data_IF_976138887130
#
_entry.id   IF_976138887130
#
_cell.length_a   1.000
_cell.length_b   1.000
_cell.length_c   1.000
_cell.angle_alpha   90.00
_cell.angle_beta   90.00
_cell.angle_gamma   90.00
#
_symmetry.space_group_name_H-M   'P 1'
#
loop_
_entity.id
_entity.type
_entity.pdbx_description
1 polymer ?
#
# COMPACT_ATOMS: atom_id res chain seq x y z
N UNK A 1 -23.99 -21.43 7.09
CA UNK A 1 -22.77 -21.24 6.86
C UNK A 1 -22.48 -20.00 5.81
N UNK A 2 -22.75 -18.62 6.12
CA UNK A 2 -22.28 -18.18 4.98
C UNK A 2 -20.86 -18.32 4.77
N UNK A 3 -20.78 -18.35 3.78
CA UNK A 3 -19.06 -17.76 3.23
C UNK A 3 -19.04 -16.64 3.02
N UNK A 4 -17.89 -16.35 3.66
CA UNK A 4 -17.93 -15.00 4.07
C UNK A 4 -16.35 -14.56 3.15
N UNK A 5 -17.27 -14.31 1.83
CA UNK A 5 -16.38 -13.28 0.33
C UNK A 5 -15.79 -12.26 0.63
N UNK A 6 -14.57 -13.09 0.18
CA UNK A 6 -13.52 -11.54 0.56
C UNK A 6 -13.05 -11.41 -1.30
N UNK A 7 -13.66 -10.22 -1.17
CA UNK A 7 -13.54 -9.31 -2.90
C UNK A 7 -11.95 -9.10 -2.33
N UNK A 8 -11.11 -8.41 -1.35
CA UNK A 8 -9.92 -8.18 -1.68
C UNK A 8 -9.19 -9.47 -1.10
N UNK A 9 -8.07 -9.90 -2.11
CA UNK A 9 -7.15 -10.96 -1.82
C UNK A 9 -6.04 -10.04 -1.19
N UNK A 10 -5.06 -10.42 -0.21
CA UNK A 10 -3.79 -10.12 0.37
C UNK A 10 -2.62 -10.55 -1.25
N UNK A 11 -1.54 -9.75 -1.32
CA UNK A 11 -0.86 -10.09 -2.29
C UNK A 11 0.00 -11.00 -1.84
N UNK A 12 0.55 -12.10 -2.66
CA UNK A 12 1.75 -13.07 -2.57
C UNK A 12 2.40 -13.13 -1.83
N UNK A 13 3.16 -14.00 -0.63
CA UNK A 13 4.05 -13.68 -0.20
C UNK A 13 5.73 -13.84 -0.88
N UNK A 14 5.38 -14.28 -2.08
CA UNK A 14 6.48 -14.14 -2.79
C UNK A 14 7.15 -12.37 -3.12
N UNK A 15 6.12 -12.22 -3.04
CA UNK A 15 6.70 -10.68 -3.49
C UNK A 15 7.40 -10.20 -2.45
N UNK A 16 7.64 -10.38 -1.48
CA UNK A 16 8.03 -9.89 -0.26
C UNK A 16 9.78 -10.32 -0.29
N UNK A 17 9.74 -11.85 -0.68
CA UNK A 17 10.61 -12.78 -0.69
C UNK A 17 11.63 -12.06 -1.97
N UNK A 18 10.96 -11.69 -3.15
CA UNK A 18 11.60 -11.31 -4.40
C UNK A 18 12.15 -9.69 -4.00
N UNK A 19 11.36 -9.09 -3.36
CA UNK A 19 11.71 -7.75 -3.49
C UNK A 19 12.46 -7.21 -2.89
N UNK A 20 12.68 -7.98 -1.13
CA UNK A 20 13.96 -7.74 -0.12
C UNK A 20 15.19 -7.57 -0.28
N UNK A 21 15.12 -8.48 -1.19
CA UNK A 21 17.08 -9.57 -1.62
C UNK A 21 17.43 -8.04 -3.01
N UNK A 22 16.14 -7.90 -3.95
CA UNK A 22 16.70 -7.49 -5.30
C UNK A 22 16.99 -5.80 -4.27
N UNK A 23 16.22 -5.24 -3.04
CA UNK A 23 16.64 -4.11 -2.69
C UNK A 23 17.44 -3.68 -1.54
N UNK A 24 17.72 -4.65 -1.10
CA UNK A 24 19.20 -5.13 -0.73
C UNK A 24 20.47 -5.32 -1.75
N UNK A 25 20.26 -5.92 -2.86
CA UNK A 25 21.57 -5.96 -4.08
C UNK A 25 21.72 -4.75 -4.60
N UNK A 26 20.17 -3.33 -4.15
CA UNK A 26 20.88 -2.48 -4.91
C UNK A 26 20.85 -1.51 -4.15
N UNK A 27 21.09 -1.34 -3.03
CA UNK A 27 21.62 -0.74 -2.03
C UNK A 27 22.45 -1.29 -1.68
N UNK A 28 23.43 -2.44 -1.98
CA UNK A 28 24.33 -2.57 -1.97
C UNK A 28 25.68 -2.11 -2.84
N UNK A 29 25.54 -2.24 -4.17
CA UNK A 29 25.43 -1.80 -5.45
C UNK A 29 25.30 -0.66 -5.42
N UNK A 30 24.60 0.42 -4.74
CA UNK A 30 24.45 1.96 -4.81
C UNK A 30 25.49 2.48 -3.70
N UNK A 31 25.60 1.71 -2.33
CA UNK A 31 27.29 2.07 -1.66
C UNK A 31 28.47 2.10 -2.19
N UNK A 32 28.59 0.42 -3.11
CA UNK A 32 29.88 0.30 -3.67
C UNK A 32 29.84 1.47 -4.78
N UNK A 33 29.36 1.97 -5.43
CA UNK A 33 29.29 3.08 -6.50
C UNK A 33 29.78 4.11 -5.64
N UNK A 34 29.05 4.44 -4.53
CA UNK A 34 29.09 6.19 -3.84
C UNK A 34 30.54 6.12 -3.54
N UNK A 35 30.98 4.79 -2.96
CA UNK A 35 32.20 4.94 -2.25
C UNK A 35 33.53 4.72 -3.34
N UNK A 36 33.25 4.01 -4.96
CA UNK A 36 34.27 4.74 -5.61
C UNK A 36 34.26 6.19 -6.64
N UNK A 37 32.80 6.40 -6.48
CA UNK A 37 32.89 8.09 -6.70
C UNK A 37 33.44 9.12 -5.58
N UNK A 38 33.92 8.71 -4.67
CA UNK A 38 34.21 9.90 -3.52
C UNK A 38 35.92 9.52 -3.48
N UNK A 39 36.31 8.38 -4.24
CA UNK A 39 37.74 7.56 -3.93
C UNK A 39 38.25 8.12 -5.27
N UNK A 40 37.74 8.95 -6.02
CA UNK A 40 38.47 9.56 -7.33
C UNK A 40 37.82 10.86 -7.11
N UNK A 41 39.25 11.46 -7.44
CA UNK A 41 39.22 12.90 -7.88
C UNK A 41 38.19 13.58 -8.82
N UNK A 42 38.27 13.11 -10.19
CA UNK A 42 37.44 13.59 -11.33
C UNK A 42 37.08 11.58 -12.07
N UNK A 43 35.72 11.72 -11.15
CA UNK A 43 34.62 10.18 -11.64
C UNK A 43 34.20 10.74 -12.72
N UNK A 44 34.00 9.87 -13.87
CA UNK A 44 33.50 10.33 -15.00
C UNK A 44 31.94 10.08 -15.21
N UNK A 45 31.01 10.73 -15.85
CA UNK A 45 30.09 10.55 -16.25
C UNK A 45 29.31 9.22 -16.36
N UNK A 46 30.05 8.36 -16.83
CA UNK A 46 29.37 7.06 -16.79
C UNK A 46 29.65 6.78 -15.27
N UNK A 47 30.59 6.55 -14.29
CA UNK A 47 30.53 6.19 -12.81
C UNK A 47 29.10 7.07 -12.43
N UNK A 48 28.86 8.28 -12.11
CA UNK A 48 27.69 8.90 -11.79
C UNK A 48 26.59 8.42 -12.48
N UNK A 49 26.21 7.85 -13.66
CA UNK A 49 25.23 7.34 -14.22
C UNK A 49 25.24 6.17 -13.47
N UNK A 50 25.72 5.39 -13.78
CA UNK A 50 25.68 3.70 -12.84
C UNK A 50 25.02 3.85 -11.39
N UNK A 51 25.67 5.08 -10.78
CA UNK A 51 25.55 5.56 -8.96
C UNK A 51 23.75 5.65 -9.35
N UNK A 52 23.47 6.11 -9.80
CA UNK A 52 21.67 7.10 -10.40
C UNK A 52 20.70 6.37 -10.79
N UNK A 53 21.27 5.57 -11.59
CA UNK A 53 20.00 4.06 -11.69
C UNK A 53 20.26 3.30 -10.70
N UNK A 54 21.34 2.45 -10.22
CA UNK A 54 21.55 1.44 -8.69
C UNK A 54 20.93 2.37 -7.74
N UNK A 55 20.49 3.18 -7.33
CA UNK A 55 20.03 3.98 -6.67
C UNK A 55 18.70 4.45 -6.79
N UNK A 56 18.46 4.75 -8.12
CA UNK A 56 16.84 4.93 -8.46
C UNK A 56 16.06 3.64 -8.41
N UNK A 57 16.93 2.41 -8.32
CA UNK A 57 15.94 0.96 -8.67
C UNK A 57 15.94 0.71 -7.00
N UNK A 58 16.99 1.20 -6.35
CA UNK A 58 16.34 0.87 -4.57
C UNK A 58 15.41 1.76 -4.43
N UNK A 59 15.19 2.68 -4.71
CA UNK A 59 14.04 3.94 -4.47
C UNK A 59 12.87 3.28 -4.52
N UNK A 60 12.87 2.75 -6.41
CA UNK A 60 11.47 2.13 -6.42
C UNK A 60 11.02 0.76 -5.60
N UNK A 61 12.09 -0.27 -5.35
CA UNK A 61 12.38 -1.43 -4.89
C UNK A 61 11.79 -1.08 -3.51
N UNK A 62 12.28 -0.29 -3.21
CA UNK A 62 11.97 0.32 -1.60
C UNK A 62 10.21 0.48 -1.73
N UNK A 63 9.77 1.49 -2.51
CA UNK A 63 8.59 2.29 -2.87
C UNK A 63 7.42 0.78 -3.08
N UNK A 64 7.85 -0.53 -3.85
CA UNK A 64 7.27 -1.50 -3.63
C UNK A 64 6.66 -2.16 -2.79
N UNK A 65 8.09 -2.48 -1.57
CA UNK A 65 7.71 -2.89 -0.53
C UNK A 65 7.11 -1.91 0.52
N UNK A 66 7.18 -0.90 0.71
CA UNK A 66 6.38 -0.54 1.58
C UNK A 66 4.46 -0.51 0.72
N UNK A 67 4.57 -0.23 -0.25
CA UNK A 67 3.22 -0.82 -0.74
C UNK A 67 2.76 -2.03 -0.70
N UNK A 68 3.47 -2.96 -0.85
CA UNK A 68 3.30 -4.37 -0.06
C UNK A 68 2.71 -4.34 1.01
N UNK A 69 3.46 -3.88 2.19
CA UNK A 69 3.31 -3.82 3.55
C UNK A 69 1.67 -3.29 3.43
N UNK A 70 1.35 -1.85 2.79
CA UNK A 70 -0.09 -1.52 2.83
C UNK A 70 -0.71 -2.10 2.51
N UNK A 71 -0.77 -2.99 1.14
CA UNK A 71 -1.64 -3.87 0.79
C UNK A 71 -2.25 -5.05 1.67
N UNK A 72 -0.95 -5.38 2.28
CA UNK A 72 -1.12 -6.79 3.51
C UNK A 72 -1.89 -6.40 4.49
N UNK A 73 -1.77 -4.67 5.47
CA UNK A 73 -2.26 -3.73 6.20
C UNK A 73 -4.09 -4.01 5.70
N UNK A 74 -4.54 -3.25 4.92
CA UNK A 74 -5.28 -2.47 4.40
C UNK A 74 -6.23 -3.57 3.90
N UNK A 75 -5.87 -4.74 3.35
CA UNK A 75 -6.92 -5.90 2.52
C UNK A 75 -8.12 -6.17 3.80
N UNK A 76 -7.67 -7.01 4.81
CA UNK A 76 -8.93 -7.62 6.09
C UNK A 76 -9.70 -6.42 6.28
N UNK A 77 -8.96 -4.75 6.18
CA UNK A 77 -9.78 -3.68 6.69
C UNK A 77 -10.73 -3.40 5.44
N UNK A 78 -10.56 -3.27 4.18
CA UNK A 78 -11.19 -3.21 3.48
C UNK A 78 -12.61 -4.23 3.35
N UNK A 79 -11.83 -5.32 3.44
CA UNK A 79 -13.25 -6.36 3.46
C UNK A 79 -14.22 -6.72 4.38
N UNK A 80 -13.64 -6.69 6.04
CA UNK A 80 -14.39 -5.50 6.81
C UNK A 80 -15.35 -4.85 6.70
N UNK A 81 -15.01 -3.39 6.24
CA UNK A 81 -15.48 -2.37 5.56
C UNK A 81 -16.44 -2.43 4.98
N UNK A 82 -16.14 -3.78 3.74
CA UNK A 82 -17.38 -4.29 2.66
C UNK A 82 -18.67 -4.35 3.71
N UNK A 83 -18.30 -5.72 4.16
CA UNK A 83 -19.63 -5.82 5.19
C UNK A 83 -20.31 -4.97 6.03
N UNK A 84 -20.02 -4.49 6.88
CA UNK A 84 -19.86 -3.30 7.85
C UNK A 84 -20.76 -2.10 6.58
N UNK A 85 -20.62 -1.89 5.52
CA UNK A 85 -21.11 -0.97 4.70
C UNK A 85 -22.62 -1.90 4.10
N UNK A 86 -22.43 -2.70 3.62
CA UNK A 86 -23.85 -4.15 3.67
C UNK A 86 -24.25 -4.41 4.68
N UNK A 87 -24.13 -3.94 5.84
CA UNK A 87 -25.03 -4.25 7.05
C UNK A 87 -25.19 -2.38 7.14
N UNK A 88 -24.58 -1.81 7.01
CA UNK A 88 -25.35 -0.23 7.38
C UNK A 88 -24.54 0.30 6.42
N UNK A 89 -25.18 1.18 5.01
CA UNK A 89 -24.89 2.28 4.03
C UNK A 89 -24.22 3.55 4.61
N UNK A 90 -24.64 3.69 6.20
CA UNK A 90 -24.12 4.83 6.52
C UNK A 90 -22.79 4.63 7.18
N UNK A 91 -22.34 3.93 7.15
CA UNK A 91 -20.57 3.72 7.66
C UNK A 91 -20.00 4.27 6.58
N UNK A 92 -20.36 4.21 4.91
CA UNK A 92 -19.83 5.45 4.24
C UNK A 92 -20.36 6.34 3.86
N UNK A 93 -19.92 7.76 3.85
CA UNK A 93 -20.57 8.92 3.98
C UNK A 93 -19.96 9.80 2.59
N UNK A 94 -20.47 9.82 1.85
CA UNK A 94 -20.03 10.79 0.58
C UNK A 94 -19.90 12.44 0.54
N UNK A 95 -18.97 13.16 0.99
CA UNK A 95 -19.18 14.56 0.76
C UNK A 95 -17.75 14.64 0.26
N UNK A 96 -18.04 16.48 -0.24
CA UNK A 96 -16.85 17.31 -1.17
C UNK A 96 -16.32 15.88 -1.73
N UNK A 97 -16.91 15.93 -2.26
CA UNK A 97 -16.41 14.93 -3.75
C UNK A 97 -15.22 13.98 -2.98
N UNK A 98 -15.66 13.49 -1.80
CA UNK A 98 -15.04 12.37 -0.93
C UNK A 98 -15.46 11.23 -0.28
N UNK A 99 -14.94 9.95 0.08
CA UNK A 99 -15.76 9.21 1.29
C UNK A 99 -15.44 9.15 2.37
N UNK A 100 -15.78 9.53 3.64
CA UNK A 100 -15.57 9.64 4.79
C UNK A 100 -15.90 7.97 5.52
N UNK A 101 -15.62 8.16 6.08
CA UNK A 101 -16.08 6.77 7.54
C UNK A 101 -17.06 7.41 8.81
N UNK A 102 -17.86 7.24 8.56
CA UNK A 102 -19.01 7.37 10.11
C UNK A 102 -18.19 6.96 11.31
N UNK A 103 -17.46 8.05 11.87
CA UNK A 103 -16.84 7.51 13.21
C UNK A 103 -18.35 6.90 14.32
N UNK A 104 -18.95 7.85 14.10
CA UNK A 104 -20.24 7.75 15.35
C UNK A 104 -21.18 6.22 14.63
N UNK A 105 -21.14 6.16 13.78
CA UNK A 105 -21.61 4.83 13.94
C UNK A 105 -21.10 3.17 13.62
N UNK A 106 -19.49 3.78 13.36
CA UNK A 106 -18.68 2.56 13.95
C UNK A 106 -18.52 2.48 15.59
N UNK A 107 -18.50 3.56 15.98
CA UNK A 107 -19.08 3.53 17.41
C UNK A 107 -19.45 2.53 18.44
N UNK A 108 -21.02 3.28 17.42
CA UNK A 108 -22.10 2.71 17.94
C UNK A 108 -22.31 1.15 17.22
N UNK A 109 -21.37 0.38 17.00
CA UNK A 109 -21.19 -0.87 16.61
C UNK A 109 -20.42 -1.61 17.49
N UNK A 110 -19.66 -0.93 18.80
CA UNK A 110 -18.51 -1.38 19.23
C UNK A 110 -17.28 -1.05 18.48
N UNK A 111 -17.43 -0.67 16.83
CA UNK A 111 -15.60 -0.75 16.31
C UNK A 111 -14.74 0.05 16.48
N UNK A 112 -13.58 -0.17 16.43
CA UNK A 112 -13.04 1.34 16.15
C UNK A 112 -12.54 1.38 15.13
N UNK A 113 -13.08 3.08 15.03
CA UNK A 113 -12.85 3.66 13.85
C UNK A 113 -11.45 4.07 13.09
N UNK A 114 -10.39 4.26 14.19
CA UNK A 114 -8.90 4.46 14.00
C UNK A 114 -8.30 4.11 12.36
N UNK A 115 -8.42 2.40 12.60
CA UNK A 115 -7.55 1.95 11.20
C UNK A 115 -8.37 1.98 9.70
N UNK A 116 -9.78 2.29 10.22
CA UNK A 116 -10.44 2.54 8.83
C UNK A 116 -10.20 4.08 7.92
N UNK A 117 -10.20 5.27 8.85
CA UNK A 117 -10.26 6.51 8.59
C UNK A 117 -8.58 5.99 8.34
N UNK A 118 -8.33 5.40 8.13
CA UNK A 118 -6.25 5.72 7.30
C UNK A 118 -6.02 4.98 6.22
N UNK A 119 -7.28 4.17 5.69
CA UNK A 119 -8.07 3.99 4.53
C UNK A 119 -7.53 4.86 3.73
N UNK A 120 -6.98 4.50 2.08
CA UNK A 120 -7.00 5.76 1.01
C UNK A 120 -7.92 5.95 0.21
N UNK A 121 -8.35 6.91 -0.18
CA UNK A 121 -9.99 7.88 -1.12
C UNK A 121 -9.56 6.35 -2.44
N UNK A 122 -9.13 6.22 -2.94
CA UNK A 122 -9.05 4.87 -3.29
C UNK A 122 -9.73 3.66 -2.98
N UNK A 123 -9.59 3.65 -1.67
CA UNK A 123 -9.90 1.84 -1.19
C UNK A 123 -11.70 2.21 -0.73
N UNK A 124 -11.76 3.37 -0.62
CA UNK A 124 -13.54 3.45 -0.33
C UNK A 124 -14.05 3.72 -1.48
N UNK A 125 -13.25 4.50 -2.35
CA UNK A 125 -14.22 4.11 -3.92
C UNK A 125 -13.92 2.88 -4.02
N UNK A 126 -13.29 1.70 -4.05
CA UNK A 126 -13.43 0.28 -4.57
C UNK A 126 -14.28 -0.15 -3.66
N UNK A 127 -14.53 0.00 -2.71
CA UNK A 127 -15.35 -0.53 -1.99
C UNK A 127 -16.75 0.12 -2.13
N UNK A 128 -17.18 1.25 -2.41
CA UNK A 128 -18.82 1.41 -2.95
C UNK A 128 -18.96 0.47 -4.18
N UNK A 129 -18.22 1.12 -5.18
CA UNK A 129 -17.98 0.51 -6.04
C UNK A 129 -18.84 -1.22 -6.31
N UNK A 130 -17.93 -1.67 -5.45
CA UNK A 130 -18.55 -3.30 -4.83
C UNK A 130 -19.53 -3.92 -4.50
N UNK A 131 -20.09 -2.79 -3.31
CA UNK A 131 -21.81 -2.80 -2.81
C UNK A 131 -22.52 -2.08 -3.82
N UNK A 132 -22.45 -1.41 -4.90
CA UNK A 132 -23.53 -1.13 -6.37
C UNK A 132 -23.72 -2.24 -6.96
N UNK A 133 -22.66 -2.78 -7.25
CA UNK A 133 -22.55 -3.74 -8.05
C UNK A 133 -23.43 -4.98 -7.73
N UNK A 134 -23.75 -5.32 -6.09
CA UNK A 134 -24.01 -6.26 -5.78
C UNK A 134 -25.76 -6.35 -5.56
N UNK A 135 -26.10 -4.48 -5.43
CA UNK A 135 -27.37 -4.34 -5.79
C UNK A 135 -28.13 -4.76 -7.32
#
# INVERSE_FOLDING_TARGET
MQFERNYFNKPSKYWIWSLVPICCCFLMMAMFQLNVIVSVDDPDIKMKLFFLISFGFFLITGYMIFGYGYLVWSTPLKNKLVKLTEDNHNVLIYKFDRYFVDEAVLHKMNINPKPYVRLSQKDYRDIICIVENEE
#
